data_IF_596140170970
#
_entry.id   IF_596140170970
#
_cell.length_a   1.000
_cell.length_b   1.000
_cell.length_c   1.000
_cell.angle_alpha   90.00
_cell.angle_beta   90.00
_cell.angle_gamma   90.00
#
_symmetry.space_group_name_H-M   'P 1'
#
loop_
_entity.id
_entity.type
_entity.pdbx_description
1 polymer ?
#
# COMPACT_ATOMS: atom_id res chain seq x y z
N UNK A 1 11.29 -25.21 11.77
CA UNK A 1 10.86 -26.49 11.67
C UNK A 1 9.90 -25.74 10.17
N UNK A 2 9.05 -27.03 9.50
CA UNK A 2 7.86 -26.63 8.59
C UNK A 2 6.70 -26.09 9.56
N UNK A 3 6.31 -25.02 9.45
CA UNK A 3 5.14 -24.49 9.92
C UNK A 3 3.74 -25.57 9.20
N UNK A 4 2.55 -25.56 10.52
CA UNK A 4 1.52 -26.33 9.76
C UNK A 4 0.90 -25.54 8.34
N UNK A 5 0.91 -24.16 8.37
CA UNK A 5 0.96 -23.78 6.91
C UNK A 5 1.56 -24.29 5.89
N UNK A 6 2.19 -24.67 5.92
CA UNK A 6 3.82 -25.37 5.06
C UNK A 6 3.02 -26.34 4.52
N UNK A 7 2.10 -27.33 4.58
CA UNK A 7 1.11 -28.43 4.80
C UNK A 7 0.14 -28.07 3.75
N UNK A 8 -0.54 -26.64 3.45
CA UNK A 8 -1.41 -26.32 2.71
C UNK A 8 -1.04 -25.55 1.82
N UNK A 9 -1.05 -25.99 0.83
CA UNK A 9 -0.73 -25.25 -0.66
C UNK A 9 -1.86 -24.04 -0.59
N UNK A 10 -1.82 -23.32 -0.91
CA UNK A 10 -2.51 -21.78 -1.41
C UNK A 10 -3.34 -21.95 -2.40
N UNK A 11 -4.07 -21.56 -2.93
CA UNK A 11 -5.06 -21.78 -3.54
C UNK A 11 -4.63 -21.13 -4.79
N UNK A 12 -4.41 -21.47 -5.91
CA UNK A 12 -3.34 -20.89 -7.51
C UNK A 12 -4.49 -20.31 -8.28
N UNK A 13 -5.97 -20.87 -8.09
CA UNK A 13 -6.72 -19.74 -9.57
C UNK A 13 -7.70 -18.73 -8.20
N UNK A 14 -7.39 -17.65 -8.61
CA UNK A 14 -8.55 -16.33 -8.20
C UNK A 14 -9.47 -16.27 -9.16
N UNK A 15 -10.59 -15.76 -8.61
CA UNK A 15 -11.61 -15.37 -8.52
C UNK A 15 -11.37 -13.54 -9.34
N UNK A 16 -11.39 -13.97 -10.70
CA UNK A 16 -10.74 -12.76 -11.02
C UNK A 16 -12.12 -11.79 -11.88
N UNK A 17 -13.37 -12.39 -12.35
CA UNK A 17 -14.43 -11.82 -13.05
C UNK A 17 -14.94 -11.57 -11.71
N UNK A 18 -15.98 -10.21 -12.12
CA UNK A 18 -17.34 -9.43 -11.15
C UNK A 18 -17.91 -10.86 -11.35
N UNK A 19 -19.49 -10.88 -10.27
CA UNK A 19 -20.72 -11.42 -10.46
C UNK A 19 -21.54 -10.47 -9.77
N UNK A 20 -22.41 -10.19 -10.52
CA UNK A 20 -23.72 -9.41 -9.78
C UNK A 20 -23.91 -9.99 -8.55
N UNK A 21 -24.27 -11.30 -8.91
CA UNK A 21 -24.91 -12.20 -7.73
C UNK A 21 -24.04 -12.29 -6.35
N UNK A 22 -22.33 -12.38 -6.42
CA UNK A 22 -22.03 -12.76 -5.54
C UNK A 22 -21.06 -11.11 -5.10
N UNK A 23 -21.02 -10.54 -5.56
CA UNK A 23 -19.96 -9.17 -5.63
C UNK A 23 -21.32 -7.29 -5.51
N UNK A 24 -20.72 -7.04 -4.60
CA UNK A 24 -21.49 -5.65 -4.34
C UNK A 24 -20.70 -4.48 -4.96
N UNK A 25 -20.98 -3.72 -5.84
CA UNK A 25 -20.10 -2.62 -6.25
C UNK A 25 -19.67 -1.63 -5.33
N UNK A 26 -18.57 -0.96 -5.00
CA UNK A 26 -18.11 -0.12 -4.00
C UNK A 26 -18.39 1.45 -5.64
N UNK A 27 -19.78 2.01 -4.89
CA UNK A 27 -19.88 3.39 -6.23
C UNK A 27 -18.89 4.20 -5.65
N UNK A 28 -18.47 4.61 -4.68
CA UNK A 28 -17.74 5.24 -4.31
C UNK A 28 -15.85 5.19 -5.02
N UNK A 29 -15.63 4.05 -4.49
CA UNK A 29 -14.28 3.66 -5.46
C UNK A 29 -14.57 3.84 -6.85
N UNK A 30 -15.06 3.04 -7.55
CA UNK A 30 -15.90 3.39 -9.22
C UNK A 30 -15.78 4.72 -9.53
N UNK A 31 -16.45 5.93 -8.70
CA UNK A 31 -16.15 7.62 -8.37
C UNK A 31 -14.96 7.68 -9.03
N UNK A 32 -14.30 7.23 -8.11
CA UNK A 32 -12.62 7.38 -7.85
C UNK A 32 -11.84 6.59 -9.02
N UNK A 33 -12.14 5.85 -9.45
CA UNK A 33 -11.03 5.18 -10.52
C UNK A 33 -11.94 5.56 -12.00
N UNK A 34 -12.99 6.31 -12.24
CA UNK A 34 -13.43 6.34 -13.25
C UNK A 34 -13.29 8.13 -13.65
N UNK A 35 -13.13 8.98 -12.69
CA UNK A 35 -12.51 10.53 -12.47
C UNK A 35 -10.90 10.80 -12.49
N UNK A 36 -10.25 9.77 -10.97
CA UNK A 36 -8.90 10.17 -11.31
C UNK A 36 -7.99 8.97 -11.24
N UNK A 37 -8.26 8.05 -12.60
CA UNK A 37 -7.09 6.76 -13.07
C UNK A 37 -6.85 7.25 -14.45
N UNK A 38 -5.73 7.08 -14.72
CA UNK A 38 -5.37 6.69 -16.41
C UNK A 38 -5.83 5.68 -16.53
N UNK A 39 -5.88 4.60 -16.09
CA UNK A 39 -6.04 3.62 -16.31
C UNK A 39 -7.41 3.60 -17.23
N UNK A 40 -7.45 3.27 -18.22
CA UNK A 40 -9.00 2.89 -19.48
C UNK A 40 -9.34 1.57 -19.07
N UNK A 41 -9.31 0.69 -17.72
CA UNK A 41 -9.62 -0.25 -17.08
C UNK A 41 -11.61 0.33 -17.02
N UNK A 42 -12.44 0.47 -18.18
CA UNK A 42 -13.56 0.19 -18.30
C UNK A 42 -14.38 -1.32 -17.81
N UNK A 43 -13.04 -2.31 -18.31
CA UNK A 43 -13.46 -3.89 -17.92
C UNK A 43 -12.88 -4.02 -16.39
N UNK A 44 -12.80 -3.37 -15.55
CA UNK A 44 -12.94 -3.29 -14.35
C UNK A 44 -13.76 -2.73 -13.45
N UNK A 45 -14.33 -3.33 -12.39
CA UNK A 45 -15.24 -2.73 -11.39
C UNK A 45 -14.70 -2.74 -9.71
N UNK A 46 -14.66 -1.63 -8.98
CA UNK A 46 -14.46 -2.25 -7.40
C UNK A 46 -15.11 -2.48 -6.58
N UNK A 47 -15.24 -3.63 -6.14
CA UNK A 47 -15.90 -4.46 -5.11
C UNK A 47 -16.10 -3.94 -3.86
N UNK A 48 -16.88 -3.62 -3.29
CA UNK A 48 -17.19 -3.49 -1.26
C UNK A 48 -16.32 -4.31 -0.78
N UNK A 49 -15.36 -3.90 0.31
CA UNK A 49 -14.88 -4.51 1.07
C UNK A 49 -15.10 -4.35 2.64
N UNK A 50 -14.97 -4.75 3.77
CA UNK A 50 -15.43 -4.19 5.07
C UNK A 50 -14.10 -3.19 5.41
N UNK A 51 -14.60 -2.28 6.28
CA UNK A 51 -14.17 -0.99 6.40
C UNK A 51 -13.58 -1.12 8.20
N UNK A 52 -13.45 -2.42 8.55
CA UNK A 52 -13.04 -2.27 9.88
C UNK A 52 -11.55 -2.39 10.18
N UNK A 53 -10.39 -2.04 9.24
CA UNK A 53 -9.19 -1.91 9.29
C UNK A 53 -7.95 -2.52 8.73
N UNK A 54 -9.08 -3.74 8.51
CA UNK A 54 -8.48 -5.33 7.53
C UNK A 54 -9.08 -5.25 6.17
N UNK A 55 -9.15 -4.01 5.44
CA UNK A 55 -9.89 -3.99 4.12
C UNK A 55 -9.29 -4.47 3.44
N UNK A 56 -7.66 -4.40 3.27
CA UNK A 56 -7.10 -5.04 2.47
C UNK A 56 -6.98 -6.35 2.49
N UNK A 57 -7.17 -7.03 3.09
CA UNK A 57 -7.29 -8.54 3.57
C UNK A 57 -8.64 -9.09 2.92
N UNK A 58 -9.53 -8.24 3.56
CA UNK A 58 -10.61 -8.64 2.83
C UNK A 58 -10.68 -8.32 1.44
N UNK A 59 -10.24 -7.35 0.65
CA UNK A 59 -10.26 -7.40 -0.66
C UNK A 59 -9.50 -8.51 -1.07
N UNK A 60 -8.31 -9.15 -0.32
CA UNK A 60 -7.68 -10.06 -0.65
C UNK A 60 -8.23 -11.51 -0.85
N UNK A 61 -9.36 -11.69 0.18
CA UNK A 61 -10.38 -12.57 0.39
C UNK A 61 -11.55 -12.60 -0.90
N UNK A 62 -11.41 -11.67 -1.17
CA UNK A 62 -12.91 -11.49 -2.51
C UNK A 62 -11.78 -11.92 -3.88
N UNK A 63 -10.82 -12.26 -4.10
CA UNK A 63 -9.96 -13.14 -5.52
C UNK A 63 -10.21 -14.47 -4.81
N UNK A 64 -9.94 -14.88 -3.00
CA UNK A 64 -9.91 -16.39 -2.91
C UNK A 64 -11.13 -16.27 -1.81
N UNK A 65 -12.02 -16.63 -2.17
CA UNK A 65 -13.23 -16.85 -1.13
C UNK A 65 -13.12 -17.94 0.08
N UNK A 66 -12.28 -19.00 -0.14
CA UNK A 66 -12.30 -20.11 0.22
C UNK A 66 -11.17 -19.78 1.06
N UNK A 67 -10.61 -18.85 1.47
CA UNK A 67 -9.23 -18.90 2.26
C UNK A 67 -9.52 -17.80 3.10
N UNK A 68 -9.74 -17.48 4.68
CA UNK A 68 -9.88 -16.70 5.62
C UNK A 68 -8.84 -15.73 5.82
N UNK A 69 -9.33 -14.18 6.35
CA UNK A 69 -8.59 -13.38 5.96
C UNK A 69 -7.58 -13.26 7.21
N UNK A 70 -7.49 -14.25 8.25
CA UNK A 70 -6.64 -15.24 8.81
C UNK A 70 -5.39 -15.70 8.46
N UNK A 71 -5.69 -16.31 8.06
CA UNK A 71 -5.05 -17.00 6.98
C UNK A 71 -4.08 -16.44 6.05
N UNK A 72 -4.86 -15.62 5.39
CA UNK A 72 -3.95 -14.17 4.16
C UNK A 72 -3.34 -13.90 5.23
N UNK A 73 -3.12 -13.19 6.43
CA UNK A 73 -2.95 -12.17 7.46
C UNK A 73 -1.60 -13.31 8.03
N UNK A 74 -1.83 -14.42 8.63
CA UNK A 74 -0.58 -15.05 8.85
C UNK A 74 -0.02 -15.30 7.58
N UNK A 75 0.23 -15.70 6.13
CA UNK A 75 0.96 -15.91 5.51
C UNK A 75 1.62 -14.80 5.27
N UNK A 76 1.26 -13.52 5.03
CA UNK A 76 1.72 -12.22 4.96
C UNK A 76 2.95 -12.21 6.08
N UNK A 77 2.48 -11.98 7.48
CA UNK A 77 3.63 -12.07 8.37
C UNK A 77 4.70 -12.84 8.16
N UNK A 78 4.25 -14.31 7.90
CA UNK A 78 5.29 -15.42 7.71
C UNK A 78 5.77 -14.82 6.87
N UNK A 79 5.68 -14.32 5.58
CA UNK A 79 6.99 -14.15 4.46
C UNK A 79 6.98 -12.79 4.77
N UNK A 80 6.67 -11.63 5.50
CA UNK A 80 7.93 -10.45 6.07
C UNK A 80 8.90 -11.12 6.79
N UNK A 81 8.41 -11.86 8.26
CA UNK A 81 9.18 -12.20 9.28
C UNK A 81 10.38 -13.12 8.31
N UNK A 82 10.16 -14.11 7.69
CA UNK A 82 11.23 -14.80 7.01
C UNK A 82 11.95 -13.70 5.71
N UNK A 83 11.30 -13.01 5.24
CA UNK A 83 12.27 -12.43 4.18
C UNK A 83 12.17 -10.83 4.33
N UNK A 84 12.92 -10.20 5.48
CA UNK A 84 12.81 -9.71 6.34
C UNK A 84 13.85 -8.28 5.64
N UNK A 85 14.85 -8.38 5.15
CA UNK A 85 16.34 -7.92 4.43
C UNK A 85 15.68 -7.85 3.12
N UNK A 86 15.10 -8.61 2.31
CA UNK A 86 14.66 -8.17 1.16
C UNK A 86 13.59 -7.01 1.01
N UNK A 87 12.58 -6.98 2.06
CA UNK A 87 11.13 -6.25 2.51
C UNK A 87 12.09 -4.69 2.58
N UNK A 88 12.83 -4.74 3.40
CA UNK A 88 13.84 -3.72 4.30
C UNK A 88 14.63 -2.81 2.07
N UNK A 89 15.04 -3.63 1.32
CA UNK A 89 15.64 -3.13 0.72
C UNK A 89 14.90 -2.77 -0.79
N UNK A 90 13.87 -3.67 -0.47
CA UNK A 90 12.79 -3.23 -1.73
C UNK A 90 12.15 -1.82 -1.30
N UNK A 91 11.34 -1.73 -0.06
CA UNK A 91 11.26 -0.18 0.66
C UNK A 91 11.87 0.91 -0.05
N UNK A 92 13.29 0.77 -0.04
CA UNK A 92 14.00 1.92 -0.13
C UNK A 92 14.41 1.82 -1.46
N UNK A 93 14.76 0.66 -2.30
CA UNK A 93 14.80 0.73 -3.77
C UNK A 93 13.88 1.71 -4.15
N UNK A 94 12.41 1.26 -3.80
CA UNK A 94 11.22 1.62 -4.52
C UNK A 94 10.78 3.20 -4.16
N UNK A 95 11.70 4.30 -3.22
CA UNK A 95 11.15 4.91 -2.68
C UNK A 95 10.18 4.97 -1.31
N UNK A 96 9.65 4.03 -1.01
CA UNK A 96 8.29 3.90 -0.29
C UNK A 96 8.40 3.88 1.00
N UNK A 97 9.60 4.28 1.27
CA UNK A 97 10.03 4.96 2.23
C UNK A 97 9.82 6.53 2.72
N UNK A 98 9.13 7.03 1.53
CA UNK A 98 8.46 8.54 1.20
C UNK A 98 7.26 8.21 2.10
N UNK A 99 6.56 7.41 1.90
CA UNK A 99 5.12 7.30 2.42
C UNK A 99 4.48 6.27 3.45
N UNK A 100 5.74 5.66 3.70
CA UNK A 100 5.72 4.89 4.98
C UNK A 100 7.30 4.70 5.24
N UNK A 101 7.53 5.43 6.73
CA UNK A 101 9.02 5.31 7.24
C UNK A 101 9.03 3.99 8.44
N UNK A 102 7.83 3.14 8.15
CA UNK A 102 7.66 1.83 9.42
C UNK A 102 8.82 1.01 8.78
N UNK A 103 9.70 0.51 9.74
CA UNK A 103 10.49 -0.63 9.69
C UNK A 103 9.47 -2.19 9.17
N UNK A 104 9.92 -3.02 8.98
CA UNK A 104 9.17 -4.25 8.47
C UNK A 104 8.82 -4.75 10.06
N UNK A 105 9.99 -4.97 11.06
CA UNK A 105 9.06 -5.21 12.52
C UNK A 105 7.98 -4.50 13.15
N UNK A 106 8.08 -3.12 13.16
CA UNK A 106 7.07 -2.23 13.24
C UNK A 106 6.07 -2.88 12.62
N UNK A 107 6.17 -2.50 11.15
CA UNK A 107 4.82 -3.43 10.40
C UNK A 107 4.52 -4.50 10.58
N UNK A 108 5.10 -5.40 11.23
CA UNK A 108 4.78 -7.21 11.47
C UNK A 108 3.79 -6.64 13.17
N UNK A 109 4.65 -5.98 13.63
CA UNK A 109 3.78 -5.52 14.76
C UNK A 109 2.40 -5.02 15.18
N UNK A 110 2.47 -4.36 14.30
CA UNK A 110 1.28 -3.65 14.12
C UNK A 110 0.44 -4.65 13.08
N UNK A 111 0.28 -5.05 12.03
CA UNK A 111 -0.74 -5.85 11.53
C UNK A 111 -0.83 -6.96 12.15
N UNK A 112 -0.50 -7.70 13.15
CA UNK A 112 -0.79 -8.90 13.90
C UNK A 112 -1.70 -8.75 14.29
N UNK A 113 -2.06 -7.74 14.88
CA UNK A 113 -4.01 -7.13 15.48
C UNK A 113 -4.48 -6.82 14.50
N UNK A 114 -6.12 -7.67 15.14
CA UNK A 114 -6.68 -7.69 13.56
C UNK A 114 -7.14 -5.44 13.45
N UNK A 115 -8.09 -5.24 12.60
CA UNK A 115 -8.59 -4.10 12.54
C UNK A 115 -7.22 -3.01 12.13
N UNK A 116 -6.18 -3.39 12.30
CA UNK A 116 -5.16 -2.10 12.22
C UNK A 116 -4.97 -1.88 10.58
N UNK A 117 -4.54 -1.01 10.51
CA UNK A 117 -4.72 -0.53 8.98
C UNK A 117 -3.32 -1.37 8.35
N UNK A 118 -3.60 -0.93 6.89
CA UNK A 118 -2.20 -2.59 6.00
C UNK A 118 -1.58 -1.32 5.33
N UNK A 119 -0.15 -1.49 5.03
CA UNK A 119 0.25 -0.61 3.87
C UNK A 119 0.95 -1.14 2.56
N UNK A 120 1.45 0.00 1.65
CA UNK A 120 2.44 -0.38 0.56
C UNK A 120 3.17 -1.94 0.79
N UNK A 121 3.70 -2.14 2.04
CA UNK A 121 4.69 -3.36 2.05
C UNK A 121 3.80 -4.72 2.51
N UNK A 122 2.79 -4.43 2.95
CA UNK A 122 1.61 -5.68 2.98
C UNK A 122 1.05 -6.04 1.14
N UNK A 123 0.96 -4.99 0.60
CA UNK A 123 0.56 -5.40 -0.85
C UNK A 123 1.81 -6.10 -1.53
N UNK A 124 3.29 -5.71 -1.32
CA UNK A 124 4.47 -6.39 -1.38
C UNK A 124 4.58 -7.63 -1.27
N UNK A 125 4.31 -8.17 0.16
CA UNK A 125 4.51 -9.40 0.47
C UNK A 125 3.43 -10.22 0.28
N UNK A 126 2.01 -9.71 0.09
CA UNK A 126 0.83 -10.44 -0.75
C UNK A 126 1.29 -11.15 -1.76
N UNK A 127 2.47 -9.85 -2.82
CA UNK A 127 2.36 -10.52 -4.27
C UNK A 127 3.66 -12.08 -4.04
N UNK A 128 4.11 -12.13 -3.13
CA UNK A 128 4.55 -13.43 -2.94
C UNK A 128 4.00 -14.40 -2.15
N UNK A 129 3.27 -13.52 -1.25
CA UNK A 129 2.42 -14.93 -1.07
C UNK A 129 1.60 -15.94 -2.00
N UNK A 130 0.95 -15.03 -3.16
CA UNK A 130 0.02 -15.44 -3.65
C UNK A 130 0.93 -16.20 -4.98
N UNK A 131 2.22 -15.84 -4.97
CA UNK A 131 2.42 -16.35 -6.33
C UNK A 131 2.35 -15.47 -7.58
N UNK A 132 2.15 -13.96 -7.19
CA UNK A 132 1.44 -13.51 -8.26
C UNK A 132 1.82 -11.68 -8.06
N UNK A 133 1.47 -11.05 -9.36
CA UNK A 133 2.03 -9.93 -9.12
C UNK A 133 0.60 -9.20 -8.75
N UNK A 134 0.86 -7.52 -8.09
CA UNK A 134 -0.30 -7.42 -7.54
C UNK A 134 -0.16 -5.62 -7.79
N UNK A 135 -0.91 -5.53 -8.91
CA UNK A 135 -1.35 -4.02 -9.59
C UNK A 135 -2.08 -3.40 -8.00
N UNK A 136 -1.06 -2.20 -7.65
CA UNK A 136 -1.39 -1.18 -6.53
C UNK A 136 -2.10 -0.12 -7.70
N UNK A 137 -3.80 0.20 -7.56
CA UNK A 137 -4.38 1.53 -8.41
C UNK A 137 -4.46 2.67 -7.44
N UNK A 138 -3.78 3.59 -7.55
CA UNK A 138 -3.73 5.03 -6.48
C UNK A 138 -4.11 5.67 -7.71
N UNK A 139 -5.65 6.22 -7.34
CA UNK A 139 -6.44 7.16 -7.64
C UNK A 139 -5.69 8.89 -7.36
N UNK A 140 -5.22 9.38 -9.06
CA UNK A 140 -4.29 11.07 -9.16
C UNK A 140 -5.53 12.37 -8.64
N UNK A 141 -6.08 12.09 -6.90
CA UNK A 141 -6.92 13.07 -7.05
C UNK A 141 -6.27 14.11 -6.72
N UNK A 142 -5.38 13.97 -5.59
CA UNK A 142 -4.38 15.34 -5.33
C UNK A 142 -4.03 16.02 -6.54
N UNK A 143 -3.17 15.37 -7.28
CA UNK A 143 -3.06 16.14 -8.76
C UNK A 143 -3.79 16.69 -8.92
N UNK A 144 -4.93 16.46 -9.39
CA UNK A 144 -5.84 16.96 -10.19
C UNK A 144 -6.42 17.93 -9.50
N UNK A 145 -6.71 18.25 -8.04
CA UNK A 145 -7.40 19.10 -7.06
C UNK A 145 -6.00 20.09 -7.05
N UNK A 146 -5.07 20.20 -7.09
CA UNK A 146 -3.75 20.94 -7.11
C UNK A 146 -3.37 21.55 -8.07
N UNK A 147 -3.43 20.91 -9.37
CA UNK A 147 -2.88 21.13 -10.57
C UNK A 147 -1.34 20.91 -10.91
N UNK A 148 -0.93 20.16 -10.33
CA UNK A 148 0.43 19.98 -10.01
C UNK A 148 1.04 18.35 -9.94
N UNK A 149 1.86 17.76 -9.59
CA UNK A 149 1.88 16.29 -10.02
C UNK A 149 2.13 16.19 -8.19
N UNK A 150 1.72 14.52 -8.51
CA UNK A 150 1.03 13.95 -7.40
C UNK A 150 2.31 12.87 -7.10
N UNK A 151 3.14 13.39 -5.90
CA UNK A 151 4.32 12.41 -6.17
C UNK A 151 3.90 11.10 -5.39
N UNK A 152 3.49 11.11 -4.63
CA UNK A 152 2.36 9.95 -4.08
C UNK A 152 1.68 8.79 -5.14
N UNK A 153 1.33 9.20 -6.34
CA UNK A 153 0.71 8.28 -7.30
C UNK A 153 2.22 8.11 -8.33
N UNK A 154 2.70 8.60 -8.46
CA UNK A 154 3.94 7.56 -9.15
C UNK A 154 4.35 6.66 -7.95
N UNK A 155 4.55 6.57 -7.06
CA UNK A 155 5.22 5.48 -5.83
C UNK A 155 3.99 4.44 -5.76
N UNK A 156 2.81 5.20 -5.64
CA UNK A 156 1.70 4.16 -5.19
C UNK A 156 1.05 3.16 -6.75
N UNK A 157 0.92 3.84 -7.75
CA UNK A 157 0.24 3.66 -8.75
C UNK A 157 1.31 2.50 -9.07
N UNK A 158 1.52 1.61 -8.90
CA UNK A 158 2.61 0.37 -9.42
C UNK A 158 2.03 -0.65 -9.01
N UNK A 159 3.16 -2.08 -9.92
CA UNK A 159 2.83 -3.34 -9.84
C UNK A 159 4.00 -3.77 -8.42
N UNK A 160 3.59 -4.53 -7.87
CA UNK A 160 4.39 -5.34 -6.58
C UNK A 160 4.69 -6.82 -7.85
N UNK A 161 5.66 -7.23 -7.89
CA UNK A 161 6.51 -8.66 -8.27
C UNK A 161 6.56 -9.55 -7.06
N UNK A 162 6.42 -10.83 -7.24
CA UNK A 162 6.49 -11.89 -6.82
C UNK A 162 8.12 -12.07 -6.29
N UNK A 163 8.66 -12.16 -4.80
CA UNK A 163 10.28 -11.99 -4.70
C UNK A 163 10.95 -13.28 -5.38
N UNK A 164 10.05 -14.29 -5.80
CA UNK A 164 10.32 -15.80 -6.76
C UNK A 164 9.32 -15.25 -7.97
N UNK A 165 10.06 -15.18 -9.21
CA UNK A 165 9.51 -15.11 -10.32
C UNK A 165 8.75 -16.68 -10.74
N UNK A 166 7.73 -16.99 -10.47
CA UNK A 166 7.03 -18.08 -11.14
C UNK A 166 7.51 -18.45 -12.93
N UNK A 167 7.37 -18.96 -12.94
CA UNK A 167 7.63 -19.47 -14.23
C UNK A 167 7.09 -19.27 -15.55
N UNK A 168 5.68 -19.46 -14.78
CA UNK A 168 3.92 -19.42 -15.46
C UNK A 168 3.57 -18.01 -15.25
N UNK A 169 3.80 -16.96 -16.09
CA UNK A 169 3.02 -15.51 -15.86
C UNK A 169 1.47 -15.40 -15.76
N UNK A 170 1.64 -15.31 -14.34
CA UNK A 170 -0.18 -15.24 -13.93
C UNK A 170 -0.60 -13.77 -13.81
N UNK A 171 -2.00 -13.67 -14.32
CA UNK A 171 -2.66 -12.12 -14.75
C UNK A 171 -2.54 -11.53 -13.16
N UNK A 172 -2.42 -10.29 -13.19
CA UNK A 172 -2.23 -9.58 -12.06
C UNK A 172 -3.47 -9.44 -10.82
N UNK A 173 -3.49 -9.54 -10.00
CA UNK A 173 -4.53 -9.13 -9.25
C UNK A 173 -4.69 -7.64 -8.84
N UNK A 174 -5.65 -6.47 -8.69
CA UNK A 174 -5.88 -5.38 -8.66
C UNK A 174 -6.45 -4.89 -7.35
N UNK A 175 -5.47 -4.22 -6.79
CA UNK A 175 -5.59 -3.66 -5.89
C UNK A 175 -5.96 -2.21 -5.76
N UNK A 176 -7.03 -1.35 -5.73
CA UNK A 176 -7.18 0.28 -5.78
C UNK A 176 -7.32 0.45 -3.92
N UNK A 177 -6.80 1.67 -4.09
CA UNK A 177 -6.53 2.67 -2.94
C UNK A 177 -7.99 3.46 -3.25
N UNK A 178 -9.01 3.26 -2.13
CA UNK A 178 -10.22 3.94 -2.24
C UNK A 178 -10.18 5.43 -0.48
N UNK A 179 -11.08 5.47 -0.24
CA UNK A 179 -11.31 6.96 0.92
C UNK A 179 -12.32 7.65 0.57
N UNK A 180 -13.05 7.97 2.14
CA UNK A 180 -13.41 9.62 1.96
C UNK A 180 -13.43 10.74 0.80
N UNK A 181 -14.95 11.73 0.68
CA UNK A 181 -14.62 12.66 -0.04
C UNK A 181 -13.25 13.59 0.73
N UNK A 182 -12.83 13.68 -0.56
CA UNK A 182 -11.69 14.99 0.23
C UNK A 182 -12.50 16.20 0.98
N UNK A 183 -11.74 16.39 2.01
CA UNK A 183 -12.53 17.24 3.35
C UNK A 183 -12.15 18.81 2.84
N UNK A 184 -12.79 19.83 3.85
CA UNK A 184 -12.83 21.03 3.50
C UNK A 184 -11.47 21.67 3.48
N UNK A 185 -9.83 21.03 3.37
CA UNK A 185 -8.92 21.24 3.54
C UNK A 185 -8.37 20.76 1.73
N UNK A 186 -9.17 20.20 0.73
CA UNK A 186 -9.22 19.50 -0.62
C UNK A 186 -7.82 18.70 -0.42
N UNK A 187 -7.63 18.19 0.33
CA UNK A 187 -6.65 16.78 0.55
C UNK A 187 -7.28 15.64 0.32
N UNK A 188 -7.20 15.04 -0.30
CA UNK A 188 -7.83 13.37 -0.50
C UNK A 188 -6.79 12.47 0.54
N UNK A 189 -7.05 11.98 1.00
CA UNK A 189 -6.84 10.64 2.02
C UNK A 189 -6.95 9.38 2.13
N UNK A 190 -6.39 8.74 1.61
CA UNK A 190 -6.47 6.58 1.39
C UNK A 190 -6.94 6.71 2.71
N UNK A 191 -7.83 5.26 3.02
CA UNK A 191 -8.01 4.69 4.26
C UNK A 191 -8.58 3.38 4.26
N UNK A 192 -8.61 3.11 2.78
CA UNK A 192 -9.79 1.92 2.37
C UNK A 192 -8.83 1.30 1.56
N UNK A 193 -8.90 -0.03 1.57
CA UNK A 193 -8.13 -0.79 -0.32
C UNK A 193 -9.75 -1.70 -0.62
N UNK A 194 -10.44 -1.56 -2.22
CA UNK A 194 -11.07 -2.57 -2.59
C UNK A 194 -10.73 -3.72 -3.86
N UNK A 195 -11.20 -4.74 -3.74
CA UNK A 195 -10.36 -5.07 -4.73
C UNK A 195 -10.73 -4.88 -6.42
N UNK A 196 -10.48 -4.45 -7.31
CA UNK A 196 -10.99 -4.56 -8.92
C UNK A 196 -11.30 -5.83 -9.49
N UNK A 197 -12.32 -6.50 -9.77
CA UNK A 197 -12.79 -7.17 -10.75
C UNK A 197 -12.87 -6.93 -12.12
N UNK A 198 -12.72 -7.90 -13.36
CA UNK A 198 -12.59 -7.76 -14.88
C UNK A 198 -14.41 -7.84 -14.86
N UNK A 199 -14.85 -7.41 -15.37
CA UNK A 199 -16.06 -7.46 -15.89
C UNK A 199 -16.60 -7.93 -17.39
N UNK A 200 -14.83 -8.24 -18.13
CA UNK A 200 -14.82 -9.19 -19.24
C UNK A 200 -14.58 -10.32 -18.94
N UNK A 201 -15.28 -11.57 -19.50
CA UNK A 201 -14.29 -12.64 -19.36
C UNK A 201 -13.28 -12.46 -20.73
N UNK A 202 -12.54 -11.24 -20.83
CA UNK A 202 -11.34 -11.27 -22.12
C UNK A 202 -10.56 -12.61 -21.62
N UNK A 203 -10.33 -13.55 -22.39
CA UNK A 203 -9.73 -14.52 -22.07
C UNK A 203 -8.45 -14.71 -22.23
N UNK A 204 -8.04 -14.63 -20.67
CA UNK A 204 -6.84 -14.39 -20.00
C UNK A 204 -5.31 -15.33 -20.46
N UNK A 205 -5.52 -16.07 -21.52
CA UNK A 205 -5.10 -17.10 -21.58
C UNK A 205 -4.41 -16.45 -23.37
N UNK A 206 -4.08 -15.22 -23.44
CA UNK A 206 -3.42 -14.94 -25.00
C UNK A 206 -2.85 -14.16 -25.13
N UNK A 207 -2.17 -13.13 -23.76
CA UNK A 207 -1.10 -12.40 -24.24
C UNK A 207 0.52 -12.32 -24.03
N UNK A 208 0.75 -13.43 -24.23
CA UNK A 208 2.38 -13.63 -24.16
C UNK A 208 3.48 -13.35 -25.37
N UNK A 209 2.36 -13.47 -26.26
CA UNK A 209 3.40 -12.81 -27.52
C UNK A 209 2.78 -11.36 -28.59
N UNK A 210 4.06 -10.47 -28.28
CA UNK A 210 3.88 -9.36 -29.29
C UNK A 210 3.88 -8.21 -28.12
N UNK A 211 4.50 -7.66 -26.89
CA UNK A 211 5.34 -6.63 -27.05
C UNK A 211 7.00 -7.06 -27.00
N UNK A 212 7.62 -7.00 -28.26
CA UNK A 212 9.03 -6.25 -28.04
C UNK A 212 8.60 -5.10 -28.21
N UNK A 213 8.74 -4.04 -26.98
CA UNK A 213 8.99 -2.47 -27.05
C UNK A 213 10.47 -2.90 -26.46
N UNK A 214 10.98 -2.07 -26.69
CA UNK A 214 12.32 -1.77 -26.09
C UNK A 214 12.18 -1.70 -24.53
N UNK A 215 13.90 -2.09 -23.62
CA UNK A 215 13.80 -1.51 -22.91
C UNK A 215 13.78 -0.32 -22.38
N UNK A 216 12.74 0.02 -21.71
CA UNK A 216 12.33 1.44 -21.12
C UNK A 216 13.54 0.66 -19.72
N UNK A 217 15.06 1.42 -20.39
CA UNK A 217 15.81 1.98 -19.30
C UNK A 217 15.20 2.47 -17.82
N UNK A 218 14.50 2.13 -17.01
CA UNK A 218 14.60 2.72 -16.16
C UNK A 218 15.76 3.52 -15.52
N UNK A 219 15.86 4.71 -16.02
CA UNK A 219 16.61 5.96 -15.84
C UNK A 219 16.26 6.23 -14.01
N UNK A 220 17.30 5.46 -13.79
CA UNK A 220 17.48 5.76 -12.04
C UNK A 220 17.38 7.32 -11.91
N UNK A 221 16.91 7.93 -12.32
CA UNK A 221 16.34 9.37 -11.75
C UNK A 221 17.49 9.33 -10.49
N UNK A 222 18.62 9.58 -10.21
CA UNK A 222 19.85 9.95 -9.59
C UNK A 222 19.19 11.44 -9.32
N UNK A 223 18.69 11.18 -7.93
CA UNK A 223 18.48 13.04 -7.08
C UNK A 223 19.63 13.07 -6.67
N UNK A 224 20.21 13.57 -7.64
CA UNK A 224 21.45 14.43 -7.64
C UNK A 224 20.95 15.52 -6.51
N UNK A 225 21.84 15.14 -5.32
CA UNK A 225 21.80 16.28 -3.85
C UNK A 225 22.99 17.29 -4.27
N UNK A 226 22.63 18.69 -5.81
CA UNK A 226 23.60 19.23 -5.52
C UNK A 226 23.40 20.16 -4.80
N UNK A 227 24.02 19.81 -3.14
CA UNK A 227 24.07 20.91 -2.87
C UNK A 227 25.59 21.02 -2.06
N UNK A 228 26.73 20.90 -2.71
CA UNK A 228 27.89 21.16 -2.45
C UNK A 228 27.95 22.70 -2.22
N UNK A 229 27.87 22.88 -1.16
CA UNK A 229 29.08 24.41 -0.36
C UNK A 229 30.02 24.89 -1.45
N UNK A 230 29.30 26.00 -1.92
CA UNK A 230 30.18 27.46 -2.88
C UNK A 230 30.52 28.15 -1.67
N UNK A 231 31.50 27.86 -1.17
CA UNK A 231 32.50 28.87 0.22
C UNK A 231 33.11 30.07 -0.85
N UNK A 232 31.96 30.90 -1.10
CA UNK A 232 32.41 32.30 -1.34
C UNK A 232 32.46 33.36 -0.74
N UNK A 233 33.86 33.64 -0.30
CA UNK A 233 34.37 34.59 0.53
C UNK A 233 33.75 36.08 -0.04
N UNK A 234 32.62 36.62 1.16
CA UNK A 234 31.98 37.42 1.01
C UNK A 234 32.88 38.55 1.47
N UNK A 235 33.16 39.81 0.99
CA UNK A 235 33.86 40.64 1.80
C UNK A 235 32.38 41.15 2.47
N UNK A 236 32.23 42.05 3.47
CA UNK A 236 31.47 42.18 4.38
C UNK A 236 31.87 43.77 4.29
N UNK A 237 30.74 44.85 3.79
CA UNK A 237 30.64 45.93 3.39
C UNK A 237 29.60 46.29 4.78
N UNK A 238 30.96 47.35 5.64
CA UNK A 238 30.11 48.05 7.19
C UNK A 238 29.30 48.84 6.65
N UNK A 239 27.74 48.57 6.36
CA UNK A 239 26.51 49.58 6.43
C UNK A 239 25.20 49.07 6.62
N UNK A 240 24.62 48.26 7.36
CA UNK A 240 23.69 48.30 7.90
C UNK A 240 23.39 47.56 9.04
N UNK A 241 23.84 48.71 10.14
CA UNK A 241 22.94 48.23 11.52
C UNK A 241 21.62 49.51 11.60
N UNK A 242 20.74 49.05 11.15
CA UNK A 242 19.49 49.75 11.52
C UNK A 242 18.01 48.86 10.95
N UNK A 243 17.53 47.94 11.25
CA UNK A 243 16.08 47.59 11.85
C UNK A 243 16.00 46.38 11.70
N UNK A 244 14.97 46.08 12.85
CA UNK A 244 13.91 44.93 13.46
C UNK A 244 14.49 44.08 14.78
N UNK A 245 14.06 45.11 15.43
CA UNK A 245 13.52 44.10 17.18
C UNK A 245 12.45 43.64 16.34
N UNK A 246 11.68 42.11 16.84
CA UNK A 246 10.45 41.89 16.69
C UNK A 246 10.58 40.54 17.49
N UNK A 247 9.30 40.54 18.26
CA UNK A 247 8.86 40.21 19.79
C UNK A 247 8.99 38.33 19.44
N UNK A 248 9.61 37.35 20.86
CA UNK A 248 9.04 36.13 20.68
C UNK A 248 7.80 36.37 20.70
N UNK A 249 7.20 35.00 20.23
CA UNK A 249 5.49 34.87 20.83
C UNK A 249 4.92 33.78 19.88
N UNK A 250 4.96 32.80 20.91
CA UNK A 250 4.18 31.86 20.09
C UNK A 250 5.16 30.12 19.66
N UNK A 251 5.55 29.47 20.11
CA UNK A 251 5.77 28.03 19.85
C UNK A 251 4.75 27.79 20.95
N UNK A 252 3.45 26.75 20.42
CA UNK A 252 2.63 25.69 21.51
C UNK A 252 1.54 25.86 20.46
N UNK A 253 1.57 25.01 19.47
CA UNK A 253 0.77 24.39 18.68
C UNK A 253 1.64 23.13 17.71
N UNK A 254 1.54 22.00 17.78
CA UNK A 254 1.68 20.72 17.08
C UNK A 254 2.32 19.46 17.81
N UNK A 255 1.33 19.05 18.73
CA UNK A 255 1.23 17.53 18.96
C UNK A 255 -0.16 17.87 19.14
N UNK A 256 -0.90 17.52 17.91
CA UNK A 256 -2.51 16.79 18.11
C UNK A 256 -2.04 15.74 17.37
N UNK A 257 -2.35 14.20 18.10
CA UNK A 257 -2.19 13.04 17.68
C UNK A 257 -3.78 13.31 16.87
N UNK A 258 -3.86 12.82 15.77
CA UNK A 258 -4.66 12.46 14.90
C UNK A 258 -5.92 11.57 15.07
N UNK A 259 -6.84 12.01 15.83
CA UNK A 259 -8.08 11.79 16.03
C UNK A 259 -8.39 11.57 14.35
N UNK A 260 -8.19 10.22 14.23
CA UNK A 260 -9.22 9.46 12.95
C UNK A 260 -10.45 9.29 13.42
N UNK A 261 -11.77 10.12 13.16
CA UNK A 261 -12.77 9.20 13.06
C UNK A 261 -13.72 8.57 12.40
N UNK A 262 -12.43 7.82 11.57
CA UNK A 262 -12.97 6.61 11.33
C UNK A 262 -12.15 5.40 11.44
N UNK A 263 -11.19 5.92 12.64
CA UNK A 263 -11.32 4.64 13.25
C UNK A 263 -12.35 3.77 14.30
N UNK A 264 -12.38 2.48 14.27
CA UNK A 264 -13.19 1.82 15.03
C UNK A 264 -13.31 2.18 16.21
N UNK A 265 -14.30 2.31 16.66
CA UNK A 265 -14.25 2.33 18.28
C UNK A 265 -13.24 1.12 19.29
N UNK A 266 -12.21 1.43 19.73
CA UNK A 266 -11.23 0.38 20.53
C UNK A 266 -11.65 -0.54 21.80
N UNK A 267 -13.16 0.25 22.04
CA UNK A 267 -13.50 0.19 23.31
C UNK A 267 -14.48 -1.44 23.44
N UNK A 268 -14.69 -2.06 22.23
CA UNK A 268 -15.31 -3.23 22.19
C UNK A 268 -14.22 -4.47 22.57
N UNK A 269 -12.82 -4.45 22.48
CA UNK A 269 -12.01 -5.68 22.43
C UNK A 269 -11.35 -6.01 24.02
N UNK A 270 -12.44 -6.66 24.86
CA UNK A 270 -12.41 -7.10 25.88
C UNK A 270 -12.51 -9.12 25.64
N UNK A 271 -10.88 -9.43 25.02
CA UNK A 271 -10.23 -10.22 25.73
C UNK A 271 -8.90 -10.40 25.13
N UNK A 272 -7.97 -9.36 26.45
CA UNK A 272 -6.47 -9.38 26.43
C UNK A 272 -5.36 -10.35 27.06
N UNK A 273 -6.48 -11.83 26.94
CA UNK A 273 -6.00 -12.75 27.25
C UNK A 273 -4.88 -13.41 26.63
N UNK A 274 -5.11 -13.50 25.18
CA UNK A 274 -3.97 -14.44 24.00
C UNK A 274 -2.90 -13.64 23.55
N UNK A 275 -2.53 -12.45 24.31
CA UNK A 275 -1.39 -12.23 23.76
C UNK A 275 0.09 -12.05 24.41
N UNK A 276 0.37 -12.69 25.74
CA UNK A 276 1.60 -12.70 25.85
C UNK A 276 2.24 -13.76 25.15
N UNK A 277 1.44 -14.79 24.55
CA UNK A 277 2.64 -15.86 23.43
C UNK A 277 2.82 -15.21 22.09
N UNK A 278 2.31 -13.93 21.94
CA UNK A 278 2.99 -13.45 20.31
C UNK A 278 4.49 -13.11 20.43
N UNK A 279 5.33 -12.58 20.79
CA UNK A 279 6.45 -13.44 21.21
C UNK A 279 7.06 -14.48 21.59
N UNK A 280 6.60 -15.23 21.79
CA UNK A 280 7.18 -16.64 22.04
C UNK A 280 6.61 -17.37 20.53
N UNK A 281 5.63 -16.99 19.76
CA UNK A 281 5.34 -17.46 18.49
C UNK A 281 6.15 -16.75 17.61
N UNK A 282 6.97 -15.48 17.48
CA UNK A 282 7.78 -15.37 16.68
C UNK A 282 9.16 -15.79 16.81
N UNK A 283 9.50 -16.49 18.33
CA UNK A 283 10.58 -16.87 18.96
C UNK A 283 10.36 -18.80 17.83
N UNK A 284 8.88 -18.97 17.73
CA UNK A 284 8.73 -20.33 17.74
C UNK A 284 9.07 -20.27 15.98
N UNK A 285 8.50 -19.39 15.26
CA UNK A 285 8.73 -19.20 13.60
C UNK A 285 9.75 -19.15 13.27
N UNK A 286 10.32 -18.48 14.02
CA UNK A 286 12.23 -17.97 13.58
C UNK A 286 13.36 -18.92 14.23
N UNK A 287 12.80 -20.41 15.35
CA UNK A 287 13.55 -21.73 15.34
C UNK A 287 13.14 -22.75 14.68
#
# INVERSE_FOLDING_TARGET
>A
MASVADNYEFPQNPQLLYDEEIHKLDTRARDLLENYTDILNRDSVPIEAETDGDCLYHSCRTFYPNVSIDEIRFRCIQELCLHDQYYTTTISNLGLDLVDDESVEDHVLRIINNGEYTSVLTLAALSSVFDRPIRSVYPNVNGDISGEEDGYYTLLNRTFEPRQKSQNPSSALQVMWSGPKPERDRIWRTNHFVPLLSTHQQQMDTQSEMDSSTPVSYQQHQWSSSHEKTRSSITLNENEQELLQLPATTMDVLEQEENDENKPDSAAFLSRQTFLDAANVIQQVIS
#
